data_IF_614813685259
#
_entry.id   IF_614813685259
#
_cell.length_a   1.000
_cell.length_b   1.000
_cell.length_c   1.000
_cell.angle_alpha   90.00
_cell.angle_beta   90.00
_cell.angle_gamma   90.00
#
_symmetry.space_group_name_H-M   'P 1'
#
loop_
_entity.id
_entity.type
_entity.pdbx_description
1 polymer ?
#
# COMPACT_ATOMS: atom_id res chain seq x y z
N UNK A 1 29.46 -3.26 -0.04
CA UNK A 1 28.46 -2.32 0.11
C UNK A 1 27.40 -2.59 1.42
N UNK A 2 27.34 -1.78 2.50
CA UNK A 2 26.67 -2.10 3.48
C UNK A 2 25.12 -2.26 3.26
N UNK A 3 24.69 -2.91 2.43
CA UNK A 3 23.13 -2.73 2.47
C UNK A 3 21.89 -2.45 3.52
N UNK A 4 22.33 -3.61 4.70
CA UNK A 4 21.46 -3.62 5.66
C UNK A 4 21.65 -2.27 6.21
N UNK A 5 22.50 -1.47 6.39
CA UNK A 5 22.19 0.38 7.18
C UNK A 5 22.06 0.83 5.84
N UNK A 6 21.55 0.70 4.48
CA UNK A 6 20.84 1.73 3.49
C UNK A 6 19.98 1.22 3.92
N UNK A 7 19.51 0.04 3.81
CA UNK A 7 17.57 -0.42 4.28
C UNK A 7 17.13 0.09 5.29
N UNK A 8 18.06 0.11 6.55
CA UNK A 8 17.12 0.14 7.50
C UNK A 8 17.52 1.72 7.89
N UNK A 9 18.24 2.82 6.93
CA UNK A 9 17.54 4.14 6.60
C UNK A 9 16.76 4.72 6.35
N UNK A 10 16.61 3.90 4.96
CA UNK A 10 15.71 4.42 3.81
C UNK A 10 14.06 3.91 4.62
N UNK A 11 14.36 2.50 5.34
CA UNK A 11 12.82 2.43 6.36
C UNK A 11 12.96 3.54 6.83
N UNK A 12 13.74 4.21 7.80
CA UNK A 12 12.93 5.17 8.94
C UNK A 12 12.52 6.50 8.02
N UNK A 13 13.33 6.81 7.29
CA UNK A 13 12.68 7.96 6.25
C UNK A 13 11.40 8.03 5.45
N UNK A 14 11.58 6.92 5.46
CA UNK A 14 9.57 6.38 5.05
C UNK A 14 8.86 6.72 5.92
N UNK A 15 9.28 5.77 7.18
CA UNK A 15 7.98 5.76 8.22
C UNK A 15 7.96 7.60 8.81
N UNK A 16 9.01 7.94 9.16
CA UNK A 16 9.19 9.31 9.18
C UNK A 16 8.10 10.78 8.33
N UNK A 17 8.09 10.09 6.81
CA UNK A 17 7.40 10.88 5.81
C UNK A 17 6.04 10.40 6.03
N UNK A 18 5.78 9.21 6.12
CA UNK A 18 4.28 8.38 6.18
C UNK A 18 3.64 9.91 7.28
N UNK A 19 4.42 9.46 8.64
CA UNK A 19 3.74 10.00 10.18
C UNK A 19 3.67 11.45 10.13
N UNK A 20 4.46 12.17 9.03
CA UNK A 20 4.42 13.41 9.04
C UNK A 20 2.76 13.61 8.06
N UNK A 21 2.46 12.88 7.02
CA UNK A 21 1.92 13.10 5.94
C UNK A 21 0.38 12.52 6.32
N UNK A 22 -0.67 13.12 7.54
CA UNK A 22 -1.71 12.58 7.69
C UNK A 22 -2.93 12.63 6.49
N UNK A 23 -2.68 11.09 6.43
CA UNK A 23 -4.40 11.03 5.13
C UNK A 23 -5.09 10.72 5.57
N UNK A 24 -6.66 10.60 5.05
CA UNK A 24 -7.66 9.86 4.81
C UNK A 24 -7.50 8.53 4.24
N UNK A 25 -6.99 8.15 3.45
CA UNK A 25 -6.81 6.93 2.64
C UNK A 25 -5.70 6.57 1.66
N UNK A 26 -5.21 5.44 1.14
CA UNK A 26 -4.58 5.24 0.38
C UNK A 26 -4.76 4.71 -0.71
N UNK A 27 -4.40 5.39 -2.12
CA UNK A 27 -3.67 4.53 -3.32
C UNK A 27 -3.24 3.23 -2.97
N UNK A 28 -3.85 2.15 -3.01
CA UNK A 28 -3.62 0.70 -3.24
C UNK A 28 -3.86 -0.18 -3.75
N UNK A 29 -2.58 -0.59 -5.19
CA UNK A 29 -2.35 -1.28 -6.19
C UNK A 29 -2.13 -2.54 -5.96
N UNK A 30 -1.87 -3.02 -4.46
CA UNK A 30 -1.48 -4.29 -4.29
C UNK A 30 0.43 -4.47 -5.00
N UNK A 31 0.65 -3.77 -5.85
CA UNK A 31 2.15 -3.63 -5.25
C UNK A 31 3.41 -3.46 -4.77
N UNK A 32 4.50 -3.76 -4.44
CA UNK A 32 5.05 -3.67 -3.65
C UNK A 32 5.55 -2.22 -3.09
N UNK A 33 5.51 -1.19 -3.68
CA UNK A 33 5.66 0.04 -3.03
C UNK A 33 4.63 0.93 -2.46
N UNK A 34 3.51 0.54 -3.22
CA UNK A 34 2.17 0.75 -2.24
C UNK A 34 1.88 -0.35 -0.71
N UNK A 35 2.53 -1.05 -1.32
CA UNK A 35 2.16 -2.65 0.14
C UNK A 35 3.38 -1.68 1.30
N UNK A 36 4.29 -1.63 0.94
CA UNK A 36 5.47 -0.73 2.02
C UNK A 36 4.46 0.57 2.36
N UNK A 37 3.85 0.87 2.48
CA UNK A 37 3.32 2.45 2.28
C UNK A 37 1.99 1.92 3.28
N UNK A 38 1.49 0.66 2.70
CA UNK A 38 0.22 0.55 3.25
C UNK A 38 0.68 -0.27 4.95
N UNK A 39 1.85 -0.49 5.01
CA UNK A 39 2.59 -1.78 6.21
C UNK A 39 2.75 -0.24 7.25
N UNK A 40 2.95 0.98 6.86
CA UNK A 40 3.32 1.94 7.71
C UNK A 40 2.07 2.94 8.04
N UNK A 41 0.70 2.65 7.02
CA UNK A 41 -0.39 3.42 7.71
C UNK A 41 -1.85 2.57 7.56
N UNK A 42 -1.86 1.12 7.94
CA UNK A 42 -2.65 0.44 7.94
C UNK A 42 -3.89 0.86 8.61
N UNK A 43 -4.12 1.97 9.08
CA UNK A 43 -5.16 2.58 9.98
C UNK A 43 -6.41 3.19 8.62
N UNK A 44 -5.59 3.74 7.76
CA UNK A 44 -6.26 4.84 7.12
C UNK A 44 -6.89 3.62 5.63
N UNK A 45 -8.00 4.19 4.98
CA UNK A 45 -8.63 3.54 4.04
C UNK A 45 -8.01 2.97 2.94
N UNK A 46 -7.81 1.87 2.41
CA UNK A 46 -7.43 1.63 1.31
C UNK A 46 -8.33 2.13 -0.09
N UNK A 47 -7.62 1.84 -0.91
CA UNK A 47 -8.70 2.00 -1.90
C UNK A 47 -7.94 1.02 -3.49
N UNK A 48 -8.21 0.48 -3.95
CA UNK A 48 -7.66 -0.24 -5.19
C UNK A 48 -8.72 0.22 -6.45
N UNK A 49 -8.35 0.67 -7.73
CA UNK A 49 -9.09 0.71 -8.91
C UNK A 49 -8.39 -0.15 -9.57
N UNK A 50 -9.52 -0.94 -10.74
CA UNK A 50 -8.79 -1.70 -11.40
C UNK A 50 -9.84 -1.81 -12.68
N UNK A 51 -8.97 -2.85 -13.89
CA UNK A 51 -9.99 -2.89 -14.98
C UNK A 51 -10.13 -4.41 -14.84
N UNK A 52 -12.07 -4.45 -15.12
CA UNK A 52 -12.75 -6.26 -15.08
C UNK A 52 -11.66 -6.93 -15.19
N UNK A 53 -11.16 -6.95 -16.63
CA UNK A 53 -10.16 -8.43 -17.42
C UNK A 53 -8.59 -8.32 -17.41
N UNK A 54 -8.68 -7.15 -16.30
CA UNK A 54 -6.11 -6.91 -15.89
C UNK A 54 -6.36 -7.00 -14.84
N UNK A 55 -7.16 -7.01 -13.69
CA UNK A 55 -6.27 -6.71 -12.58
C UNK A 55 -6.04 -8.14 -11.29
N UNK A 56 -5.06 -8.48 -12.43
CA UNK A 56 -4.05 -9.50 -11.51
C UNK A 56 -3.67 -9.15 -9.94
N UNK A 57 -3.42 -7.72 -9.89
CA UNK A 57 -2.53 -7.26 -8.68
C UNK A 57 -3.80 -7.24 -7.44
N UNK A 58 -5.20 -7.22 -8.23
CA UNK A 58 -5.97 -6.68 -6.91
C UNK A 58 -6.10 -8.19 -5.89
N UNK A 59 -5.86 -9.48 -6.67
CA UNK A 59 -5.55 -10.33 -5.64
C UNK A 59 -4.35 -10.03 -4.42
N UNK A 60 -3.48 -9.35 -4.97
CA UNK A 60 -2.23 -8.84 -3.85
C UNK A 60 -2.61 -7.84 -3.00
N UNK A 61 -3.38 -6.64 -3.89
CA UNK A 61 -3.78 -5.96 -2.42
C UNK A 61 -5.26 -6.51 -1.52
N UNK A 62 -5.80 -7.40 -1.75
CA UNK A 62 -6.54 -7.84 -1.13
C UNK A 62 -6.00 -8.60 -0.08
N UNK A 63 -4.88 -9.46 -0.52
CA UNK A 63 -4.52 -10.13 0.39
C UNK A 63 -3.29 -9.23 1.89
N UNK A 64 -3.05 -8.73 1.08
CA UNK A 64 -2.17 -7.65 1.64
C UNK A 64 -3.15 -6.80 2.48
N UNK A 65 -4.01 -5.98 2.35
CA UNK A 65 -5.22 -5.38 3.09
C UNK A 65 -5.92 -6.56 4.06
N UNK A 66 -5.86 -7.94 3.88
CA UNK A 66 -6.79 -8.44 5.08
C UNK A 66 -5.53 -8.65 6.40
N UNK A 67 -4.05 -9.41 5.92
CA UNK A 67 -3.06 -9.18 6.61
C UNK A 67 -2.63 -8.17 7.64
N UNK A 68 -3.27 -6.95 6.83
CA UNK A 68 -2.94 -5.77 8.05
C UNK A 68 -4.13 -5.21 8.50
N UNK A 69 -4.99 -5.87 8.19
CA UNK A 69 -6.49 -5.74 9.04
C UNK A 69 -7.20 -4.08 8.58
N UNK A 70 -7.15 -4.12 7.03
CA UNK A 70 -7.05 -2.56 6.51
C UNK A 70 -8.88 -2.33 6.26
N UNK A 71 -9.24 -1.46 6.12
CA UNK A 71 -10.51 -1.22 5.82
C UNK A 71 -10.53 -0.94 3.89
N UNK A 72 -10.76 -1.68 3.07
CA UNK A 72 -10.49 -2.17 1.73
C UNK A 72 -11.55 -1.50 0.88
N UNK A 73 -11.16 -0.67 0.00
CA UNK A 73 -12.51 -0.69 -1.12
C UNK A 73 -12.12 -0.92 -2.62
N UNK A 74 -12.37 -1.36 -3.08
CA UNK A 74 -12.16 -1.62 -4.74
C UNK A 74 -12.95 -1.00 -5.69
N UNK A 75 -12.71 -1.03 -6.65
CA UNK A 75 -13.41 -0.22 -8.01
C UNK A 75 -12.94 -0.40 -8.90
N UNK A 76 -13.98 -1.35 -9.99
CA UNK A 76 -13.65 -1.52 -11.15
C UNK A 76 -14.11 -0.84 -12.30
N UNK A 77 -13.04 -0.72 -12.86
CA UNK A 77 -13.92 0.79 -14.33
C UNK A 77 -13.51 -0.45 -15.36
N UNK A 78 -14.76 -0.22 -16.19
CA UNK A 78 -14.84 -0.63 -17.64
C UNK A 78 -14.53 0.58 -18.33
N UNK A 79 -14.06 0.49 -19.88
CA UNK A 79 -13.16 1.10 -20.47
C UNK A 79 -14.08 1.17 -22.00
#
# INVERSE_FOLDING_TARGET
MNYQGIALKLKNMLFDTVAENNTSGLLFSGGLDSSIVACMSSRVKAVTISFMSHGEDVKYAALMANSLNMKHYQKEIDI
#
